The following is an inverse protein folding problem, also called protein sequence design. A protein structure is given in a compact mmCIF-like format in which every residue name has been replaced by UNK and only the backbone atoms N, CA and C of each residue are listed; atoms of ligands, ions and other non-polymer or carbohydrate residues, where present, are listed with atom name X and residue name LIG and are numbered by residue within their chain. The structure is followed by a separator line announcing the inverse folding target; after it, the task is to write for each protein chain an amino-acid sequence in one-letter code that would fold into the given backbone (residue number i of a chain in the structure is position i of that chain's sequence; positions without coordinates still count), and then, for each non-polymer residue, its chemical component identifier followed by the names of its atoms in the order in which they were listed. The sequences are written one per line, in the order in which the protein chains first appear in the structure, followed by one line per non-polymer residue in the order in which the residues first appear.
data_IF_939129636110
#
_entry.id   IF_939129636110
#
_cell.length_a   1.000
_cell.length_b   1.000
_cell.length_c   1.000
_cell.angle_alpha   90.00
_cell.angle_beta   90.00
_cell.angle_gamma   90.00
#
_symmetry.space_group_name_H-M   'P 1'
#
loop_
_entity.id
_entity.type
_entity.pdbx_description
1 polymer ?
#
# COMPACT_ATOMS: atom_id res chain seq x y z
N UNK A 1 -28.92 -26.63 40.04
CA UNK A 1 -28.16 -26.68 38.24
C UNK A 1 -27.23 -25.56 38.33
N UNK A 2 -27.33 -24.49 38.69
CA UNK A 2 -26.34 -24.12 38.17
C UNK A 2 -24.75 -23.82 39.11
N UNK A 3 -24.81 -24.55 40.03
CA UNK A 3 -23.32 -25.00 40.78
C UNK A 3 -22.56 -25.82 40.32
N UNK A 4 -23.38 -27.10 39.51
CA UNK A 4 -22.71 -27.76 38.59
C UNK A 4 -22.26 -27.68 37.29
N UNK A 5 -23.02 -26.38 37.05
CA UNK A 5 -22.63 -25.62 35.50
C UNK A 5 -20.92 -24.79 35.65
N UNK A 6 -21.09 -24.32 36.91
CA UNK A 6 -20.19 -23.65 37.54
C UNK A 6 -18.72 -24.58 37.47
N UNK A 7 -19.00 -25.81 38.42
CA UNK A 7 -17.75 -26.44 38.29
C UNK A 7 -17.40 -27.33 37.55
N UNK A 8 -18.21 -27.51 36.10
CA UNK A 8 -18.18 -27.85 34.33
C UNK A 8 -16.57 -26.85 33.82
N UNK A 9 -17.35 -25.62 33.95
CA UNK A 9 -17.22 -23.86 33.47
C UNK A 9 -15.28 -24.33 34.02
N UNK A 10 -15.23 -24.14 35.16
CA UNK A 10 -13.67 -24.50 36.02
C UNK A 10 -13.10 -25.27 35.68
N UNK A 11 -13.32 -27.01 35.42
CA UNK A 11 -13.04 -27.94 34.46
C UNK A 11 -12.18 -27.70 33.64
N UNK A 12 -13.23 -26.64 32.67
CA UNK A 12 -12.85 -27.00 31.04
C UNK A 12 -11.82 -25.76 31.19
N UNK A 13 -11.76 -25.12 31.54
CA UNK A 13 -10.71 -23.82 32.14
C UNK A 13 -9.20 -24.39 32.33
N UNK A 14 -9.55 -25.34 33.42
CA UNK A 14 -8.31 -25.72 34.14
C UNK A 14 -7.86 -26.68 32.79
N UNK A 15 -8.26 -27.52 31.95
CA UNK A 15 -8.04 -28.62 31.14
C UNK A 15 -7.56 -27.19 30.18
N UNK A 16 -8.09 -26.29 29.39
CA UNK A 16 -7.37 -25.61 28.76
C UNK A 16 -5.94 -25.10 28.44
N UNK A 17 -6.09 -24.50 29.62
CA UNK A 17 -4.57 -24.02 30.58
C UNK A 17 -3.56 -25.10 30.66
N UNK A 18 -4.00 -26.45 30.89
CA UNK A 18 -2.89 -27.55 31.18
C UNK A 18 -2.64 -28.32 29.41
N UNK A 19 -3.20 -27.73 28.77
CA UNK A 19 -2.85 -28.39 27.46
C UNK A 19 -2.35 -26.93 26.69
N UNK A 20 -2.57 -25.96 26.61
CA UNK A 20 -1.61 -25.28 26.31
C UNK A 20 -0.37 -24.83 26.84
N UNK A 21 -0.28 -25.13 28.63
CA UNK A 21 0.69 -24.73 28.88
C UNK A 21 2.15 -26.39 28.37
N UNK A 22 1.43 -27.43 27.85
CA UNK A 22 1.88 -28.62 27.71
C UNK A 22 2.20 -28.73 25.90
N UNK A 23 1.44 -27.49 25.42
CA UNK A 23 2.05 -27.33 23.78
C UNK A 23 3.23 -26.12 23.53
N UNK A 24 3.14 -25.07 25.08
CA UNK A 24 4.45 -24.46 24.97
C UNK A 24 5.47 -25.27 25.17
N UNK A 25 5.63 -26.25 26.33
CA UNK A 25 6.90 -27.03 26.47
C UNK A 25 7.23 -28.35 25.35
N UNK A 26 6.09 -28.44 24.33
CA UNK A 26 6.70 -29.13 23.41
C UNK A 26 7.69 -28.21 22.64
N UNK A 27 7.18 -27.06 22.09
CA UNK A 27 7.99 -26.22 21.42
C UNK A 27 9.10 -25.63 22.24
N UNK A 28 9.33 -25.88 23.40
CA UNK A 28 10.17 -25.23 23.70
C UNK A 28 11.35 -26.62 23.66
N UNK A 29 10.96 -27.91 23.79
CA UNK A 29 11.66 -29.15 23.49
C UNK A 29 12.59 -29.20 22.37
N UNK A 30 11.47 -28.81 21.43
CA UNK A 30 11.55 -28.92 19.84
C UNK A 30 12.91 -27.93 19.55
N UNK A 31 12.66 -26.94 19.88
CA UNK A 31 13.53 -25.95 19.96
C UNK A 31 15.18 -26.15 20.64
N UNK A 32 15.73 -26.92 21.58
CA UNK A 32 16.92 -27.18 21.67
C UNK A 32 17.13 -28.86 21.29
N UNK A 33 16.75 -29.19 20.27
CA UNK A 33 17.17 -30.45 19.17
C UNK A 33 17.60 -29.61 17.95
N UNK A 34 17.97 -28.70 17.79
CA UNK A 34 18.66 -27.96 16.72
C UNK A 34 19.84 -27.33 16.88
N UNK A 35 20.83 -28.14 17.43
CA UNK A 35 21.72 -27.07 17.84
C UNK A 35 23.01 -28.01 17.98
N UNK A 36 23.18 -28.86 17.10
CA UNK A 36 24.25 -29.96 16.87
C UNK A 36 24.43 -30.60 15.85
N UNK A 37 24.69 -29.55 14.45
CA UNK A 37 25.28 -30.15 13.28
C UNK A 37 25.57 -29.24 12.62
N UNK A 38 26.80 -28.46 12.73
CA UNK A 38 27.44 -27.26 12.32
C UNK A 38 28.70 -27.89 11.12
N UNK A 39 28.72 -27.53 9.81
CA UNK A 39 30.07 -28.25 9.33
C UNK A 39 31.06 -27.03 9.33
N UNK A 40 32.28 -27.28 8.86
CA UNK A 40 33.33 -26.22 9.15
C UNK A 40 32.81 -24.77 7.84
N UNK A 41 33.29 -23.68 8.34
CA UNK A 41 33.31 -22.16 7.82
C UNK A 41 34.39 -21.98 6.43
N UNK A 42 33.69 -21.98 5.67
CA UNK A 42 34.28 -21.21 4.38
C UNK A 42 33.68 -19.49 4.57
N UNK A 43 34.99 -18.70 4.78
CA UNK A 43 34.67 -16.91 5.04
C UNK A 43 34.04 -16.60 3.70
N UNK A 44 32.40 -15.97 3.59
CA UNK A 44 32.34 -14.93 2.79
C UNK A 44 32.53 -13.43 3.40
N UNK A 45 32.60 -12.71 2.19
CA UNK A 45 33.01 -11.54 2.33
C UNK A 45 32.31 -10.37 2.92
N UNK A 46 33.05 -9.68 3.45
CA UNK A 46 32.08 -8.79 4.72
C UNK A 46 31.35 -7.88 4.74
N UNK A 47 30.12 -8.17 4.59
CA UNK A 47 28.04 -7.45 4.83
C UNK A 47 28.25 -6.69 5.48
N UNK A 48 28.53 -5.72 5.54
CA UNK A 48 28.00 -3.98 6.24
C UNK A 48 26.81 -4.58 7.12
N UNK A 49 26.93 -4.27 8.25
CA UNK A 49 25.64 -4.48 8.92
C UNK A 49 24.50 -3.69 8.47
N UNK A 50 23.70 -3.80 8.61
CA UNK A 50 22.32 -3.57 8.30
C UNK A 50 22.15 -1.26 9.21
N UNK A 51 21.61 -0.59 8.63
CA UNK A 51 21.84 0.70 8.96
C UNK A 51 21.27 0.57 10.47
N UNK A 52 21.44 1.24 11.60
CA UNK A 52 20.42 0.69 13.00
C UNK A 52 19.13 0.99 12.77
N UNK A 53 18.38 -0.40 13.31
CA UNK A 53 16.99 -0.06 13.01
C UNK A 53 16.55 1.79 13.61
N UNK A 54 15.95 1.83 12.96
CA UNK A 54 15.44 3.57 13.76
C UNK A 54 14.40 2.98 14.65
N UNK A 55 14.83 3.48 15.61
CA UNK A 55 13.68 3.23 17.11
C UNK A 55 12.58 3.25 16.68
N UNK A 56 11.12 2.56 17.24
CA UNK A 56 9.62 2.26 16.92
C UNK A 56 9.36 3.71 16.91
N UNK A 57 9.62 4.98 16.88
CA UNK A 57 9.27 5.79 16.71
C UNK A 57 8.77 6.13 15.27
N UNK A 58 7.41 5.75 15.18
CA UNK A 58 6.58 6.26 13.83
C UNK A 58 5.59 7.22 14.53
N UNK A 59 6.55 8.45 13.99
CA UNK A 59 5.86 9.46 13.96
C UNK A 59 3.97 9.65 14.32
N UNK A 60 3.15 10.14 15.07
CA UNK A 60 1.84 10.28 15.07
C UNK A 60 1.28 10.61 13.58
N UNK A 61 0.07 10.26 12.86
CA UNK A 61 -0.25 10.98 11.86
C UNK A 61 -0.64 12.80 12.67
N UNK A 62 -0.35 13.48 12.24
CA UNK A 62 -0.44 15.03 11.76
C UNK A 62 -1.71 15.25 11.88
N UNK A 63 -2.71 14.20 11.39
CA UNK A 63 -4.51 14.14 12.01
C UNK A 63 -4.40 14.19 13.43
N UNK A 64 -4.02 13.80 14.20
CA UNK A 64 -3.79 14.09 16.19
C UNK A 64 -3.27 15.39 16.67
N UNK A 65 -2.83 15.82 15.88
CA UNK A 65 -2.03 16.80 16.36
C UNK A 65 -2.69 18.44 16.52
N UNK A 66 -4.15 18.30 16.39
CA UNK A 66 -4.57 19.62 16.24
C UNK A 66 -5.80 19.43 17.08
N UNK A 67 -5.80 19.40 18.32
CA UNK A 67 -6.93 19.17 19.24
C UNK A 67 -7.96 19.80 19.32
N UNK A 68 -8.40 20.87 18.59
CA UNK A 68 -9.61 21.60 18.12
C UNK A 68 -10.15 21.25 16.36
N UNK A 69 -9.31 20.10 16.00
CA UNK A 69 -9.55 19.97 14.86
C UNK A 69 -10.91 18.71 14.86
N UNK A 70 -11.69 18.82 13.73
CA UNK A 70 -12.54 17.68 13.89
C UNK A 70 -12.20 16.21 13.50
N UNK A 71 -13.04 15.32 14.47
CA UNK A 71 -12.37 14.23 14.43
C UNK A 71 -12.90 13.11 12.83
N UNK A 72 -12.32 12.17 12.10
CA UNK A 72 -13.00 11.87 10.90
C UNK A 72 -12.72 10.39 11.34
N UNK A 73 -13.49 9.40 10.87
CA UNK A 73 -13.29 8.32 11.21
C UNK A 73 -12.44 7.51 10.21
N UNK A 74 -12.54 8.07 9.09
CA UNK A 74 -11.49 7.69 8.10
C UNK A 74 -9.62 8.04 8.59
N UNK A 75 -9.57 9.12 9.31
CA UNK A 75 -8.29 9.33 9.68
C UNK A 75 -8.08 8.69 11.13
N UNK A 76 -8.67 8.03 11.65
CA UNK A 76 -7.97 7.10 13.08
C UNK A 76 -8.23 5.30 12.59
N UNK A 77 -7.89 4.54 13.83
CA UNK A 77 -8.73 3.06 13.65
C UNK A 77 -9.70 3.50 15.29
N UNK A 78 -10.62 2.83 15.47
CA UNK A 78 -11.70 2.95 16.36
C UNK A 78 -11.11 2.72 17.72
N UNK A 79 -9.83 2.58 17.87
CA UNK A 79 -9.00 2.79 19.22
C UNK A 79 -8.93 4.17 19.46
N UNK A 80 -8.16 4.45 18.66
CA UNK A 80 -7.75 5.76 18.03
C UNK A 80 -8.85 6.65 18.55
N UNK A 81 -9.88 6.97 17.11
CA UNK A 81 -11.18 7.31 17.53
C UNK A 81 -12.14 7.31 18.67
N UNK A 82 -11.57 6.47 19.20
CA UNK A 82 -12.60 6.27 20.63
C UNK A 82 -11.86 7.17 22.12
N UNK A 83 -10.40 7.08 22.02
CA UNK A 83 -9.82 7.86 22.86
C UNK A 83 -9.90 9.27 22.78
N UNK A 84 -9.42 9.72 21.06
CA UNK A 84 -9.91 11.02 20.99
C UNK A 84 -11.15 11.83 21.31
N UNK A 85 -12.28 11.06 21.11
CA UNK A 85 -13.09 11.41 21.77
C UNK A 85 -13.70 11.48 22.85
N UNK A 86 -13.51 10.34 23.94
CA UNK A 86 -12.94 10.08 25.14
C UNK A 86 -12.53 11.56 25.95
N UNK A 87 -11.03 12.12 25.20
CA UNK A 87 -10.10 12.92 25.69
C UNK A 87 -11.20 14.51 25.70
N UNK A 88 -11.23 14.26 24.65
CA UNK A 88 -12.74 15.92 24.65
C UNK A 88 -14.02 16.06 25.22
N UNK A 89 -14.51 14.45 25.35
CA UNK A 89 -15.72 14.68 26.37
C UNK A 89 -15.77 14.19 27.32
N UNK A 90 -14.40 13.98 28.27
CA UNK A 90 -14.12 13.74 29.11
C UNK A 90 -14.83 11.90 29.96
N UNK A 91 -15.66 11.30 28.76
CA UNK A 91 -16.73 10.30 28.64
C UNK A 91 -16.96 9.55 27.00
N UNK A 92 -17.38 8.32 27.04
CA UNK A 92 -17.90 8.11 26.10
C UNK A 92 -17.33 7.15 24.77
N UNK A 93 -15.75 6.64 25.63
CA UNK A 93 -15.26 5.83 24.34
C UNK A 93 -16.12 4.76 23.75
N UNK A 94 -16.98 3.76 24.47
CA UNK A 94 -18.05 2.98 24.12
C UNK A 94 -18.94 3.49 22.66
N UNK A 95 -19.22 4.51 23.26
CA UNK A 95 -20.01 5.07 21.99
C UNK A 95 -19.90 5.61 20.81
N UNK A 96 -18.45 6.19 21.18
CA UNK A 96 -17.31 6.52 20.13
C UNK A 96 -17.03 5.55 19.24
N UNK A 97 -17.09 3.95 19.57
CA UNK A 97 -16.36 2.86 18.93
C UNK A 97 -17.57 2.35 18.20
N UNK A 98 -18.82 2.74 18.82
CA UNK A 98 -20.39 2.63 17.90
C UNK A 98 -20.75 3.07 16.82
N UNK A 99 -20.97 4.87 16.44
CA UNK A 99 -19.95 5.39 16.28
C UNK A 99 -19.66 5.32 15.12
N UNK A 100 -18.21 4.80 14.81
CA UNK A 100 -17.25 4.74 14.14
C UNK A 100 -17.36 3.84 13.43
N UNK A 101 -18.13 2.22 14.05
CA UNK A 101 -18.54 0.94 12.99
C UNK A 101 -19.62 1.84 12.09
N UNK A 102 -20.65 2.63 12.68
CA UNK A 102 -22.09 2.60 12.19
C UNK A 102 -21.32 3.32 10.77
N UNK A 103 -20.47 4.60 11.19
CA UNK A 103 -20.18 5.17 10.06
C UNK A 103 -19.34 4.29 8.80
N UNK A 104 -18.40 3.83 9.35
CA UNK A 104 -17.84 2.83 8.20
C UNK A 104 -18.33 1.94 7.38
N UNK A 105 -19.96 1.32 8.17
CA UNK A 105 -21.22 0.22 7.71
C UNK A 105 -21.61 1.05 6.92
N UNK A 106 -21.95 2.10 7.01
CA UNK A 106 -23.04 3.20 6.37
C UNK A 106 -22.74 4.36 5.18
N UNK A 107 -21.40 4.46 5.51
CA UNK A 107 -21.00 6.12 4.79
C UNK A 107 -21.10 7.36 5.51
N UNK A 108 -21.85 7.21 6.81
CA UNK A 108 -22.89 8.71 7.00
C UNK A 108 -22.83 8.50 8.60
N UNK A 109 -22.69 9.85 8.95
CA UNK A 109 -22.83 10.12 10.77
C UNK A 109 -24.27 10.19 10.84
N UNK A 110 -25.37 10.04 10.03
CA UNK A 110 -26.70 10.72 10.68
C UNK A 110 -27.22 9.26 10.91
N UNK A 111 -26.96 7.94 10.80
CA UNK A 111 -27.73 6.79 10.95
C UNK A 111 -27.41 6.41 12.33
N UNK A 112 -27.40 6.83 13.31
CA UNK A 112 -27.76 6.57 14.42
C UNK A 112 -28.57 5.11 14.96
N UNK A 113 -27.55 3.65 14.23
CA UNK A 113 -28.68 2.87 14.42
C UNK A 113 -28.45 2.00 15.56
N UNK A 114 -27.19 2.19 16.37
CA UNK A 114 -26.62 1.57 17.55
C UNK A 114 -27.29 1.44 18.59
N UNK A 115 -28.00 0.39 19.29
CA UNK A 115 -28.83 0.35 20.43
C UNK A 115 -28.33 1.61 21.47
N UNK A 116 -26.96 1.41 21.42
CA UNK A 116 -25.83 1.94 22.24
C UNK A 116 -25.76 3.44 22.29
N UNK A 117 -26.43 3.97 20.78
CA UNK A 117 -26.01 5.19 21.01
C UNK A 117 -27.54 5.57 20.64
N UNK A 118 -28.15 5.52 20.89
CA UNK A 118 -30.13 5.48 21.11
C UNK A 118 -30.55 5.71 22.66
N UNK A 119 -29.93 4.74 23.18
CA UNK A 119 -29.69 5.03 24.58
C UNK A 119 -29.51 5.87 25.66
N UNK A 120 -28.43 6.87 24.55
CA UNK A 120 -27.30 8.02 25.08
C UNK A 120 -27.54 9.26 23.78
N UNK A 121 -28.92 9.78 23.75
CA UNK A 121 -28.90 10.37 22.50
C UNK A 121 -28.14 11.89 22.09
N UNK A 122 -28.27 12.54 23.94
CA UNK A 122 -27.29 13.54 24.04
C UNK A 122 -25.89 13.68 23.93
N UNK A 123 -25.47 11.78 24.23
CA UNK A 123 -23.82 11.50 24.38
C UNK A 123 -23.75 12.00 22.90
N UNK A 124 -24.32 11.19 22.09
CA UNK A 124 -24.47 10.55 20.75
C UNK A 124 -24.62 12.12 19.68
N UNK A 125 -25.49 12.99 20.10
CA UNK A 125 -25.04 13.93 19.59
C UNK A 125 -23.91 14.93 19.94
N UNK A 126 -23.15 15.04 20.96
CA UNK A 126 -21.58 15.59 21.30
C UNK A 126 -20.85 15.24 20.37
N UNK A 127 -20.88 13.68 20.28
CA UNK A 127 -19.89 12.81 19.44
C UNK A 127 -19.90 13.14 17.92
N UNK A 128 -21.44 13.55 17.62
CA UNK A 128 -21.41 13.62 16.45
C UNK A 128 -20.62 15.28 15.69
N UNK A 129 -21.17 16.07 16.69
CA UNK A 129 -20.87 17.13 16.67
C UNK A 129 -18.86 17.09 16.85
N UNK A 130 -18.58 16.39 17.78
CA UNK A 130 -17.16 16.54 16.98
C UNK A 130 -16.73 16.09 15.81
N UNK A 131 -17.13 15.43 14.83
CA UNK A 131 -16.80 14.65 13.98
C UNK A 131 -16.98 15.47 12.41
N UNK A 132 -16.10 15.63 11.45
CA UNK A 132 -16.37 15.65 9.93
C UNK A 132 -17.13 14.85 9.28
N UNK A 133 -18.82 15.22 9.07
CA UNK A 133 -19.50 14.41 8.67
C UNK A 133 -19.12 13.90 6.91
N UNK A 134 -18.42 14.40 6.04
CA UNK A 134 -18.37 14.50 5.00
C UNK A 134 -17.34 13.83 4.67
N UNK A 135 -16.91 12.77 3.54
CA UNK A 135 -15.80 12.33 3.17
C UNK A 135 -14.59 13.24 2.90
N UNK A 136 -13.16 13.34 3.17
CA UNK A 136 -11.99 14.12 2.78
C UNK A 136 -11.92 14.16 1.40
N UNK A 137 -12.22 13.26 0.25
CA UNK A 137 -11.93 13.25 -1.03
C UNK A 137 -13.68 13.39 -1.37
N UNK A 138 -14.09 14.20 -2.80
CA UNK A 138 -15.62 13.75 -3.23
C UNK A 138 -15.19 13.26 -4.19
N UNK A 139 -16.00 12.22 -4.71
CA UNK A 139 -16.21 11.83 -6.03
C UNK A 139 -17.20 12.44 -7.01
N UNK A 140 -16.29 12.58 -7.94
CA UNK A 140 -16.65 13.42 -9.42
C UNK A 140 -18.53 12.67 -9.63
N UNK A 141 -19.03 14.05 -9.80
CA UNK A 141 -20.56 13.39 -10.68
C UNK A 141 -20.92 12.94 -11.92
N UNK A 142 -21.85 11.98 -11.01
CA UNK A 142 -22.20 10.77 -12.72
C UNK A 142 -21.27 9.74 -12.37
N UNK A 143 -20.36 9.75 -11.36
CA UNK A 143 -19.57 7.91 -11.26
C UNK A 143 -20.76 7.04 -10.76
N UNK A 144 -21.08 5.88 -11.57
CA UNK A 144 -21.84 5.07 -11.58
C UNK A 144 -21.02 3.59 -11.11
N UNK A 145 -21.50 2.62 -10.34
CA UNK A 145 -21.40 1.06 -10.36
C UNK A 145 -20.25 0.87 -11.96
N UNK A 146 -18.91 0.28 -11.36
CA UNK A 146 -18.80 0.00 -13.24
C UNK A 146 -19.62 -1.61 -13.96
N UNK A 147 -19.51 -1.89 -14.46
CA UNK A 147 -20.32 -3.22 -15.17
C UNK A 147 -19.32 -4.25 -14.93
N UNK A 148 -20.18 -5.38 -14.76
CA UNK A 148 -19.58 -6.72 -14.18
C UNK A 148 -18.22 -7.26 -15.39
N UNK A 149 -17.73 -7.15 -14.62
CA UNK A 149 -16.34 -7.77 -15.25
C UNK A 149 -15.10 -6.60 -16.01
N UNK A 150 -15.58 -5.45 -15.78
CA UNK A 150 -14.91 -4.36 -16.30
C UNK A 150 -14.05 -3.68 -15.57
N UNK A 151 -12.72 -2.92 -16.24
CA UNK A 151 -11.80 -1.67 -15.11
C UNK A 151 -12.35 -0.59 -15.14
N UNK A 152 -12.77 0.19 -14.44
CA UNK A 152 -13.14 1.52 -14.42
C UNK A 152 -12.39 2.44 -13.56
N UNK A 153 -11.96 3.64 -14.05
CA UNK A 153 -11.40 4.50 -13.18
C UNK A 153 -12.54 5.79 -12.67
N UNK A 154 -11.95 5.96 -11.33
CA UNK A 154 -12.74 7.29 -10.95
C UNK A 154 -11.69 8.84 -10.84
N UNK A 155 -12.67 9.46 -10.76
CA UNK A 155 -12.00 10.85 -10.30
C UNK A 155 -11.88 11.15 -9.14
N UNK A 156 -11.36 11.63 -8.15
CA UNK A 156 -11.70 12.18 -6.62
C UNK A 156 -11.51 13.19 -6.75
N UNK A 157 -11.75 14.19 -6.02
CA UNK A 157 -11.35 15.71 -5.74
C UNK A 157 -11.23 15.75 -4.05
N UNK A 158 -10.04 16.45 -3.96
CA UNK A 158 -9.76 16.83 -2.19
C UNK A 158 -10.33 18.19 -2.66
N UNK A 159 -10.51 18.34 -1.05
CA UNK A 159 -11.23 19.95 -0.27
C UNK A 159 -10.14 21.19 -1.27
N UNK A 160 -8.96 21.14 -1.36
CA UNK A 160 -8.61 22.42 -1.84
C UNK A 160 -8.38 22.07 -3.62
N UNK A 161 -9.38 21.22 -3.45
CA UNK A 161 -9.17 21.40 -5.48
C UNK A 161 -8.47 20.71 -6.62
N UNK A 162 -7.74 19.70 -5.48
CA UNK A 162 -7.08 18.71 -6.72
C UNK A 162 -7.92 17.48 -6.85
N UNK A 163 -7.02 16.71 -7.99
CA UNK A 163 -8.01 15.44 -8.52
C UNK A 163 -7.02 14.32 -8.59
N UNK A 164 -7.36 13.47 -7.70
CA UNK A 164 -6.54 12.00 -7.68
C UNK A 164 -7.57 10.50 -8.12
N UNK A 165 -6.59 9.46 -8.88
CA UNK A 165 -7.76 8.94 -9.39
C UNK A 165 -7.69 7.49 -8.83
N UNK A 166 -8.17 6.92 -8.69
CA UNK A 166 -8.57 5.42 -8.19
C UNK A 166 -9.70 4.57 -9.70
N UNK A 167 -8.80 3.35 -9.43
CA UNK A 167 -8.92 2.57 -10.12
C UNK A 167 -10.22 0.94 -9.18
N UNK A 168 -11.02 0.46 -10.29
CA UNK A 168 -11.99 -0.26 -9.67
C UNK A 168 -11.55 -1.58 -10.77
N UNK A 169 -11.04 -2.64 -10.29
CA UNK A 169 -10.59 -3.92 -11.08
C UNK A 169 -11.54 -5.20 -10.38
N UNK A 170 -12.31 -5.74 -11.72
CA UNK A 170 -12.37 -7.40 -10.80
C UNK A 170 -11.66 -8.54 -10.26
N UNK A 171 -11.80 -8.34 -9.10
CA UNK A 171 -10.63 -9.32 -7.96
C UNK A 171 -10.85 -10.81 -8.87
N UNK A 172 -9.06 -10.98 -9.04
CA UNK A 172 -8.92 -12.49 -9.54
C UNK A 172 -9.59 -13.29 -8.74
N UNK A 173 -10.60 -14.61 -9.50
CA UNK A 173 -10.75 -15.46 -8.73
C UNK A 173 -12.39 -15.48 -7.78
N UNK A 174 -12.80 -14.29 -7.56
CA UNK A 174 -13.67 -14.10 -6.72
C UNK A 174 -14.87 -13.17 -7.89
N UNK A 175 -15.54 -13.57 -7.95
CA UNK A 175 -16.93 -13.26 -8.13
C UNK A 175 -17.90 -12.16 -7.64
N UNK A 176 -18.07 -11.01 -8.46
CA UNK A 176 -18.78 -9.64 -7.66
C UNK A 176 -17.83 -9.23 -6.38
N UNK A 177 -16.14 -9.10 -6.57
CA UNK A 177 -15.48 -8.90 -5.78
C UNK A 177 -14.83 -8.11 -6.66
N UNK A 178 -14.34 -7.57 -6.01
CA UNK A 178 -13.02 -5.50 -6.36
C UNK A 178 -12.26 -5.34 -6.20
N UNK A 179 -10.59 -5.59 -6.57
CA UNK A 179 -9.41 -4.88 -6.41
C UNK A 179 -9.65 -3.64 -6.64
N UNK A 180 -9.14 -3.03 -5.08
CA UNK A 180 -9.13 -1.08 -5.38
C UNK A 180 -7.51 -0.87 -5.38
N UNK A 181 -7.43 -0.26 -6.92
CA UNK A 181 -6.28 0.46 -6.92
C UNK A 181 -6.15 1.99 -6.36
N UNK A 182 -5.82 2.71 -5.20
CA UNK A 182 -5.75 3.75 -4.85
C UNK A 182 -4.68 4.48 -4.91
N UNK A 183 -4.62 5.73 -4.91
CA UNK A 183 -3.63 6.77 -4.79
C UNK A 183 -3.12 7.43 -3.68
N UNK A 184 -1.76 7.76 -3.20
CA UNK A 184 -1.09 7.92 -1.93
C UNK A 184 -0.77 9.22 -1.90
N UNK A 185 -0.69 10.27 -3.49
CA UNK A 185 -0.32 11.41 -3.55
C UNK A 185 -1.39 12.22 -4.22
N UNK A 186 -1.02 13.20 -4.89
CA UNK A 186 -1.62 14.41 -5.77
C UNK A 186 -0.24 14.71 -6.50
N UNK A 187 -0.39 13.99 -7.64
CA UNK A 187 1.22 13.64 -8.56
C UNK A 187 2.36 12.71 -7.94
N UNK A 188 3.53 12.29 -8.29
CA UNK A 188 4.73 11.43 -7.86
C UNK A 188 6.27 12.17 -8.10
N UNK A 189 6.69 12.51 -6.94
CA UNK A 189 7.98 12.54 -7.12
C UNK A 189 8.99 12.44 -7.94
N UNK A 190 8.89 11.10 -7.98
CA UNK A 190 9.94 9.89 -8.91
C UNK A 190 10.42 9.96 -9.93
N UNK A 191 9.56 10.72 -10.99
CA UNK A 191 9.76 10.89 -12.33
C UNK A 191 10.04 10.11 -12.70
N UNK A 192 9.64 9.19 -13.07
CA UNK A 192 9.86 7.40 -13.61
C UNK A 192 9.43 8.10 -15.25
N UNK A 193 10.31 8.24 -16.04
CA UNK A 193 10.54 8.37 -17.38
C UNK A 193 9.08 8.00 -18.05
N UNK A 194 8.41 6.56 -18.16
CA UNK A 194 7.52 5.81 -18.55
C UNK A 194 6.16 5.85 -17.56
N UNK A 195 6.22 6.80 -16.94
CA UNK A 195 5.02 6.65 -15.88
C UNK A 195 3.96 8.25 -15.80
N UNK A 196 2.83 8.28 -16.42
CA UNK A 196 2.15 9.66 -16.45
C UNK A 196 2.00 10.57 -15.31
N UNK A 197 1.73 9.49 -13.91
CA UNK A 197 1.78 10.50 -12.35
C UNK A 197 3.66 11.03 -12.32
N UNK A 198 4.25 10.31 -12.88
CA UNK A 198 5.96 11.27 -13.09
C UNK A 198 6.04 12.28 -13.10
N UNK A 199 5.52 12.41 -14.51
CA UNK A 199 5.49 14.07 -15.43
C UNK A 199 4.88 15.02 -15.16
N UNK A 200 3.84 14.85 -14.07
CA UNK A 200 3.29 15.97 -13.46
C UNK A 200 3.90 16.58 -11.79
N UNK A 201 5.06 15.72 -11.54
CA UNK A 201 5.73 16.05 -10.53
C UNK A 201 4.88 15.50 -9.26
N UNK A 202 5.39 16.10 -7.96
CA UNK A 202 4.69 16.36 -6.95
C UNK A 202 3.55 17.53 -6.45
N UNK A 203 2.36 17.34 -6.00
CA UNK A 203 1.70 18.73 -5.97
C UNK A 203 1.90 18.66 -3.99
N UNK A 204 1.59 17.33 -3.46
CA UNK A 204 1.19 17.17 -2.03
C UNK A 204 0.95 15.47 -1.87
N UNK A 205 1.15 14.98 -0.61
CA UNK A 205 0.61 14.15 0.33
C UNK A 205 -0.91 13.88 0.10
N UNK A 206 -1.41 12.58 -0.18
CA UNK A 206 -3.05 12.58 0.29
C UNK A 206 -2.30 12.13 2.14
N UNK A 207 -3.39 12.94 2.91
CA UNK A 207 -3.57 12.13 4.37
C UNK A 207 -4.40 11.09 4.38
N UNK A 208 -4.02 10.46 5.43
CA UNK A 208 -4.54 8.84 5.96
C UNK A 208 -6.41 8.88 5.75
N UNK A 209 -6.78 9.65 5.70
CA UNK A 209 -8.08 9.74 5.50
C UNK A 209 -8.72 10.19 4.15
N UNK A 210 -8.19 10.68 3.25
CA UNK A 210 -8.48 10.66 2.17
C UNK A 210 -7.83 9.64 1.01
N UNK A 211 -6.81 8.62 1.70
CA UNK A 211 -6.82 7.15 0.93
C UNK A 211 -7.35 6.65 1.66
N UNK A 212 -8.03 6.61 2.57
CA UNK A 212 -9.35 5.66 3.19
C UNK A 212 -10.41 6.11 2.53
N UNK A 213 -10.88 7.43 2.09
CA UNK A 213 -11.87 7.86 1.67
C UNK A 213 -12.31 7.42 0.39
N UNK A 214 -10.55 6.55 -0.97
CA UNK A 214 -11.10 6.06 -1.95
C UNK A 214 -12.02 4.66 -1.79
N UNK A 215 -11.55 3.78 -0.51
CA UNK A 215 -12.25 2.79 -0.43
C UNK A 215 -13.44 2.87 0.40
N UNK A 216 -13.88 3.83 0.82
CA UNK A 216 -15.38 4.57 1.22
C UNK A 216 -16.22 4.62 0.59
N UNK A 217 -15.80 5.04 -0.64
CA UNK A 217 -16.75 5.81 -1.54
C UNK A 217 -16.99 4.63 -2.72
N UNK A 218 -16.04 3.43 -3.01
CA UNK A 218 -16.06 2.62 -3.92
C UNK A 218 -16.97 1.66 -2.99
N UNK A 219 -17.08 1.46 -1.64
CA UNK A 219 -17.91 0.90 -1.03
C UNK A 219 -19.51 1.66 -0.88
N UNK A 220 -19.51 2.69 -0.47
CA UNK A 220 -20.80 3.38 -0.12
C UNK A 220 -21.24 4.01 -0.91
N UNK A 221 -20.55 4.51 -1.82
CA UNK A 221 -21.00 5.70 -3.59
C UNK A 221 -21.22 4.32 -4.55
N UNK A 222 -20.56 3.78 -4.38
CA UNK A 222 -20.57 2.49 -5.79
C UNK A 222 -21.11 1.24 -5.57
N UNK A 223 -21.01 0.94 -3.92
CA UNK A 223 -22.14 -0.07 -3.77
C UNK A 223 -20.53 -1.68 -4.27
N UNK A 224 -19.60 -1.15 -3.88
CA UNK A 224 -18.54 -2.54 -4.27
C UNK A 224 -18.17 -3.28 -3.07
N UNK A 225 -18.11 -4.66 -3.60
CA UNK A 225 -17.01 -5.42 -2.58
C UNK A 225 -16.23 -5.69 -2.20
N UNK A 226 -15.18 -4.63 -1.55
CA UNK A 226 -13.94 -4.38 -2.14
C UNK A 226 -13.16 -5.40 -0.83
N UNK A 227 -12.68 -6.28 -1.85
CA UNK A 227 -11.94 -7.61 -1.61
C UNK A 227 -10.43 -7.16 -1.07
N UNK A 228 -9.46 -6.66 -1.84
CA UNK A 228 -8.37 -5.65 -2.13
C UNK A 228 -7.85 -4.90 -2.10
N UNK A 229 -6.99 -4.27 -1.65
CA UNK A 229 -6.30 -2.74 -1.90
C UNK A 229 -5.08 -2.72 -2.47
N UNK A 230 -4.78 -2.33 -3.40
CA UNK A 230 -3.13 -1.90 -3.84
C UNK A 230 -2.64 -0.61 -4.01
N UNK A 231 -1.67 -0.32 -3.78
CA UNK A 231 -1.73 0.62 -3.40
C UNK A 231 -0.36 1.62 -4.81
N UNK A 232 -0.94 1.61 -5.95
CA UNK A 232 -0.22 1.44 -6.92
C UNK A 232 -1.12 2.27 -8.58
N UNK A 233 -1.93 3.63 -7.80
CA UNK A 233 -1.93 4.34 -8.48
C UNK A 233 -1.15 5.95 -7.95
N UNK A 234 -1.64 6.70 -8.32
CA UNK A 234 -1.01 8.12 -8.31
C UNK A 234 0.22 8.42 -7.24
N UNK A 235 1.70 8.62 -7.08
CA UNK A 235 1.87 8.88 -6.65
C UNK A 235 2.72 7.93 -5.71
N UNK A 236 4.13 7.92 -4.97
CA UNK A 236 4.88 6.73 -4.43
C UNK A 236 5.02 6.79 -3.20
N UNK A 237 3.69 5.71 -2.68
CA UNK A 237 3.59 5.22 -0.77
C UNK A 237 4.77 5.63 -0.41
N UNK A 238 5.56 4.91 -0.14
CA UNK A 238 7.03 4.84 0.47
C UNK A 238 7.48 6.40 1.29
N UNK A 239 7.02 7.63 0.00
CA UNK A 239 7.44 8.92 0.41
C UNK A 239 5.95 9.48 1.18
N UNK A 240 5.26 8.98 1.33
CA UNK A 240 3.93 9.09 2.32
C UNK A 240 3.77 8.01 3.25
N UNK A 241 5.02 7.64 3.85
CA UNK A 241 4.78 6.53 4.61
C UNK A 241 3.93 6.70 5.92
N UNK A 242 4.11 7.82 6.33
CA UNK A 242 3.16 7.56 7.56
C UNK A 242 1.96 7.65 7.70
N UNK A 243 1.09 8.69 6.65
CA UNK A 243 -0.08 8.85 5.92
C UNK A 243 -0.60 6.96 5.48
N UNK A 244 0.21 6.41 4.63
CA UNK A 244 0.37 4.79 3.95
C UNK A 244 -0.42 4.25 4.91
N UNK A 245 0.96 4.29 5.95
CA UNK A 245 0.89 3.33 7.55
C UNK A 245 -0.64 3.35 8.46
N UNK A 246 -1.07 4.39 8.35
CA UNK A 246 -1.76 4.56 9.14
C UNK A 246 -3.52 4.70 7.88
N UNK A 247 -3.72 4.74 7.00
CA UNK A 247 -4.43 4.56 5.91
C UNK A 247 -4.96 3.04 6.29
N UNK A 248 -3.40 2.25 6.12
CA UNK A 248 -3.65 0.86 6.16
C UNK A 248 -4.05 0.01 7.44
N UNK A 249 -3.76 0.74 8.39
CA UNK A 249 -4.27 0.62 9.98
C UNK A 249 -5.78 1.19 9.81
N UNK A 250 -6.44 2.04 9.28
CA UNK A 250 -8.19 2.66 9.05
C UNK A 250 -8.80 1.34 8.20
N UNK A 251 -7.75 0.78 7.14
CA UNK A 251 -8.89 0.14 6.14
C UNK A 251 -8.68 -1.30 6.79
N UNK A 252 -7.62 -1.95 7.27
CA UNK A 252 -8.26 -3.45 8.14
C UNK A 252 -8.59 -3.01 9.28
N UNK A 253 -8.87 -2.02 9.81
CA UNK A 253 -9.90 -2.01 11.14
C UNK A 253 -10.92 -2.78 11.20
N UNK A 254 -11.69 -3.51 11.92
CA UNK A 254 -12.31 -4.74 11.70
C UNK A 254 -13.83 -4.33 12.32
N UNK A 255 -13.95 -3.15 12.99
CA UNK A 255 -14.66 -1.99 13.40
C UNK A 255 -15.36 -0.78 12.11
N UNK A 256 -13.58 -1.09 11.41
CA UNK A 256 -13.54 -0.12 10.30
C UNK A 256 -14.73 -0.34 8.79
N UNK A 257 -13.33 -0.36 7.42
CA UNK A 257 -13.60 -0.96 6.85
C UNK A 257 -13.18 -2.75 6.43
N UNK A 258 -12.71 -2.78 7.29
CA UNK A 258 -12.70 -4.03 7.69
C UNK A 258 -11.71 -5.27 5.91
N UNK A 259 -10.84 -4.48 5.93
CA UNK A 259 -10.21 -5.24 4.72
C UNK A 259 -9.30 -6.35 5.05
N UNK A 260 -8.86 -7.34 4.52
CA UNK A 260 -7.65 -8.07 5.61
C UNK A 260 -6.47 -7.62 4.68
N UNK A 261 -5.55 -7.27 6.01
CA UNK A 261 -4.23 -7.14 6.30
C UNK A 261 -3.31 -7.90 4.74
N UNK A 262 -3.59 -8.99 4.66
CA UNK A 262 -3.30 -10.07 3.87
C UNK A 262 -3.82 -9.50 2.04
N UNK A 263 -4.71 -9.01 2.23
CA UNK A 263 -4.95 -8.22 0.62
C UNK A 263 -4.71 -6.80 0.25
N UNK A 264 -3.89 -6.19 1.43
CA UNK A 264 -3.31 -4.90 1.37
C UNK A 264 -2.02 -5.30 0.23
N UNK A 265 -1.35 -4.41 -0.62
CA UNK A 265 -0.40 -4.66 -1.56
C UNK A 265 0.15 -3.13 -1.46
N UNK A 266 1.41 -2.69 -0.84
CA UNK A 266 1.94 -1.67 -1.12
C UNK A 266 2.76 -1.75 -1.96
N UNK A 267 3.30 -0.99 -3.40
CA UNK A 267 4.24 -0.83 -4.25
C UNK A 267 4.85 0.26 -3.84
N UNK A 268 6.61 -0.21 -4.12
CA UNK A 268 7.48 1.31 -4.14
C UNK A 268 8.21 1.17 -5.81
N UNK A 269 8.80 2.11 -5.88
CA UNK A 269 9.83 2.32 -7.26
C UNK A 269 10.91 2.48 -7.03
N UNK A 270 10.98 1.97 -5.40
CA UNK A 270 12.60 2.16 -4.42
C UNK A 270 13.27 2.63 -3.52
N UNK A 271 12.14 3.35 -2.64
CA UNK A 271 12.28 4.04 -1.78
C UNK A 271 12.84 2.94 -0.48
N UNK A 272 14.25 2.67 -0.41
CA UNK A 272 14.69 1.56 0.35
C UNK A 272 14.64 1.30 1.94
N UNK A 273 14.49 3.32 2.37
CA UNK A 273 14.71 3.06 3.91
C UNK A 273 13.75 2.51 4.78
N UNK A 274 12.37 3.39 3.48
CA UNK A 274 10.67 3.23 3.85
C UNK A 274 10.12 1.96 4.23
N UNK A 275 10.63 1.00 3.23
CA UNK A 275 10.55 -0.85 3.46
C UNK A 275 10.67 -0.87 4.74
N UNK A 276 12.30 -0.86 5.58
CA UNK A 276 12.50 -0.94 6.73
C UNK A 276 11.14 -0.79 7.78
N UNK A 277 10.84 0.59 7.51
CA UNK A 277 9.62 1.55 8.25
C UNK A 277 8.55 0.60 8.04
N UNK A 278 7.92 0.38 7.49
CA UNK A 278 6.60 0.02 6.36
C UNK A 278 6.62 -1.92 7.06
N UNK A 279 7.43 -2.61 6.99
CA UNK A 279 7.63 -4.07 7.80
C UNK A 279 7.44 -3.90 9.01
N UNK A 280 8.45 -2.81 9.54
CA UNK A 280 8.24 -2.91 11.61
C UNK A 280 7.07 -2.48 11.97
N UNK A 281 6.45 -1.58 11.16
CA UNK A 281 5.26 -1.26 11.42
C UNK A 281 3.50 -1.94 11.03
N UNK A 282 4.11 -3.00 9.87
CA UNK A 282 2.88 -3.93 9.35
C UNK A 282 3.34 -5.00 8.63
N UNK A 283 4.11 -5.68 9.22
CA UNK A 283 4.52 -7.15 8.95
C UNK A 283 3.57 -7.95 7.97
N UNK A 284 2.51 -7.70 7.93
CA UNK A 284 1.35 -9.01 7.29
C UNK A 284 0.69 -7.70 5.75
N UNK A 285 1.58 -7.02 5.49
CA UNK A 285 1.32 -6.48 4.21
C UNK A 285 1.90 -6.65 3.32
N UNK A 286 1.80 -7.18 2.41
CA UNK A 286 2.18 -7.39 0.50
C UNK A 286 2.88 -6.65 0.60
N UNK A 287 3.96 -6.63 -0.19
CA UNK A 287 5.05 -5.72 -1.38
C UNK A 287 5.39 -5.69 -2.72
N UNK A 288 5.19 -5.26 -2.91
CA UNK A 288 5.26 -5.02 -4.80
C UNK A 288 6.39 -3.83 -5.04
N UNK A 289 7.84 -4.48 -5.61
CA UNK A 289 9.06 -3.89 -5.73
C UNK A 289 9.01 -3.53 -7.16
N UNK A 290 9.44 -2.40 -7.54
CA UNK A 290 9.29 -1.79 -9.14
C UNK A 290 10.38 -1.82 -9.35
N UNK A 291 11.44 -2.91 -9.84
CA UNK A 291 12.65 -3.05 -10.32
C UNK A 291 13.15 -2.32 -12.08
N UNK A 292 12.11 -2.55 -12.83
CA UNK A 292 12.10 -2.13 -14.07
C UNK A 292 13.14 -2.27 -14.88
N UNK A 293 14.22 -2.38 -14.43
CA UNK A 293 15.90 -2.21 -15.06
C UNK A 293 16.74 -3.31 -14.00
N UNK A 294 17.73 -3.70 -14.90
CA UNK A 294 18.51 -4.61 -13.97
C UNK A 294 19.56 -4.06 -13.99
N UNK A 295 20.07 -2.88 -14.87
CA UNK A 295 21.29 -2.33 -14.39
C UNK A 295 21.12 -1.00 -13.70
N UNK A 296 21.78 -0.01 -12.98
CA UNK A 296 22.01 0.33 -12.18
C UNK A 296 22.29 2.43 -13.57
N UNK A 297 22.79 2.03 -14.64
CA UNK A 297 22.87 2.77 -15.44
C UNK A 297 21.37 3.73 -15.99
N UNK A 298 20.89 2.73 -16.75
CA UNK A 298 19.59 2.65 -17.20
C UNK A 298 18.02 2.95 -16.49
N UNK A 299 18.36 2.58 -15.09
CA UNK A 299 17.48 2.65 -14.42
C UNK A 299 17.56 4.24 -13.32
N UNK A 300 19.16 4.64 -13.35
CA UNK A 300 19.13 5.80 -13.07
C UNK A 300 18.56 6.89 -13.93
N UNK A 301 18.72 6.70 -15.26
CA UNK A 301 18.43 7.22 -16.73
C UNK A 301 16.75 7.41 -16.04
N UNK A 302 15.89 6.32 -16.42
CA UNK A 302 14.70 6.56 -16.43
C UNK A 302 13.78 6.21 -15.17
N UNK A 303 14.55 5.87 -13.93
CA UNK A 303 13.85 6.26 -12.48
C UNK A 303 14.73 6.83 -11.98
N UNK A 304 14.71 8.48 -11.56
CA UNK A 304 15.72 9.05 -10.84
C UNK A 304 15.72 8.63 -9.57
N UNK A 305 14.71 8.45 -8.63
CA UNK A 305 15.32 7.55 -7.26
C UNK A 305 16.30 6.69 -7.29
N UNK A 306 16.69 5.92 -8.41
CA UNK A 306 17.65 5.16 -8.27
C UNK A 306 18.78 5.66 -8.02
N UNK A 307 18.93 7.23 -8.21
CA UNK A 307 20.37 8.04 -7.95
C UNK A 307 20.26 8.22 -6.43
N UNK A 308 19.06 7.66 -5.59
CA UNK A 308 18.92 8.50 -4.43
C UNK A 308 19.34 6.50 -3.56
N UNK A 309 18.76 5.70 -3.95
CA UNK A 309 18.57 4.31 -3.36
C UNK A 309 19.10 3.14 -4.91
N UNK A 310 20.26 3.15 -4.93
CA UNK A 310 21.14 2.03 -5.59
C UNK A 310 20.51 0.60 -5.90
N UNK A 311 20.29 -0.09 -6.95
CA UNK A 311 19.85 -1.28 -7.04
C UNK A 311 19.98 -2.31 -5.92
N UNK A 312 21.65 -2.00 -5.25
CA UNK A 312 21.84 -3.01 -4.20
C UNK A 312 21.49 -2.92 -2.91
N UNK A 313 20.94 -1.20 -2.48
CA UNK A 313 20.06 -0.69 -1.96
C UNK A 313 19.06 -1.17 -1.15
N UNK A 314 18.33 -1.17 -2.81
CA UNK A 314 16.91 -1.60 -2.87
C UNK A 314 16.68 -3.36 -2.64
N UNK A 315 17.90 -3.83 -3.00
CA UNK A 315 17.83 -5.41 -2.82
C UNK A 315 17.98 -5.72 -1.55
N UNK A 316 19.04 -5.09 -0.97
CA UNK A 316 18.97 -5.38 0.24
C UNK A 316 17.88 -5.17 1.15
N UNK A 317 16.90 -4.48 1.09
CA UNK A 317 15.26 -4.02 1.39
C UNK A 317 14.64 -4.98 1.17
N UNK A 318 14.41 -5.39 0.08
CA UNK A 318 13.66 -6.74 -0.85
C UNK A 318 14.22 -7.93 0.39
N UNK A 319 15.16 -8.04 0.59
CA UNK A 319 16.18 -9.44 1.05
C UNK A 319 15.50 -8.96 2.54
N UNK A 320 15.50 -7.81 3.05
CA UNK A 320 14.59 -7.94 4.90
C UNK A 320 13.41 -7.97 4.75
N UNK A 321 12.32 -7.31 3.67
CA UNK A 321 10.88 -8.35 3.58
C UNK A 321 10.75 -9.07 3.75
N UNK A 322 11.55 -9.93 2.80
CA UNK A 322 11.17 -11.76 2.80
C UNK A 322 11.87 -12.41 4.03
N UNK A 323 12.90 -12.15 4.69
CA UNK A 323 13.68 -12.33 5.84
C UNK A 323 12.65 -12.55 6.92
N UNK A 324 12.30 -10.96 7.10
CA UNK A 324 11.68 -10.50 8.28
C UNK A 324 10.32 -10.80 8.26
N UNK A 325 9.37 -11.06 7.47
CA UNK A 325 8.01 -11.23 6.72
C UNK A 325 7.48 -13.11 6.38
N UNK A 326 8.54 -13.51 6.24
CA UNK A 326 8.86 -14.77 5.72
C UNK A 326 7.67 -14.67 4.26
N UNK A 327 7.57 -13.68 3.89
CA UNK A 327 6.65 -13.47 2.54
C UNK A 327 7.66 -13.57 1.19
N UNK A 328 6.96 -14.05 0.02
CA UNK A 328 7.14 -13.39 -1.25
C UNK A 328 6.94 -12.04 -1.51
N UNK A 329 8.21 -11.85 -2.63
CA UNK A 329 8.03 -10.29 -2.93
C UNK A 329 7.73 -10.41 -4.20
N UNK A 330 6.81 -9.49 -4.52
CA UNK A 330 6.46 -9.67 -5.78
C UNK A 330 6.93 -8.43 -6.53
N UNK A 331 7.92 -8.55 -7.75
CA UNK A 331 8.88 -7.78 -8.80
C UNK A 331 8.05 -7.18 -9.34
N UNK A 332 8.17 -6.08 -9.89
CA UNK A 332 7.76 -5.84 -11.51
C UNK A 332 8.88 -5.29 -11.98
N UNK A 333 8.43 -5.86 -13.19
CA UNK A 333 9.37 -5.03 -14.52
C UNK A 333 7.99 -4.73 -15.77
N UNK A 334 8.54 -3.64 -16.09
CA UNK A 334 7.70 -2.74 -17.17
C UNK A 334 8.73 -3.53 -18.03
N UNK A 335 8.06 -3.91 -19.04
CA UNK A 335 8.50 -4.20 -20.58
C UNK A 335 8.92 -3.37 -21.75
N UNK A 336 9.48 -2.49 -21.93
CA UNK A 336 9.76 -1.19 -23.12
C UNK A 336 10.19 -1.49 -24.02
N UNK A 337 9.16 -1.78 -25.46
CA UNK A 337 10.25 -2.25 -26.51
C UNK A 337 11.70 -1.25 -26.92
N UNK A 338 12.77 -2.27 -26.87
CA UNK A 338 14.47 -1.42 -27.43
C UNK A 338 15.29 -1.14 -26.19
N UNK A 339 14.70 -0.84 -24.67
CA UNK A 339 14.45 -0.65 -23.73
C UNK A 339 14.99 -1.69 -22.88
N UNK A 340 14.39 -2.38 -22.57
CA UNK A 340 14.61 -3.25 -21.11
C UNK A 340 13.97 -4.71 -22.08
N UNK A 341 13.40 -5.00 -22.74
CA UNK A 341 12.43 -6.39 -23.75
C UNK A 341 13.50 -7.32 -24.65
N UNK A 342 14.90 -7.22 -24.10
CA UNK A 342 16.30 -8.54 -24.92
C UNK A 342 15.67 -9.95 -23.85
N UNK A 343 16.15 -11.00 -24.92
CA UNK A 343 16.25 -11.56 -23.99
C UNK A 343 18.01 -11.56 -22.85
N UNK A 344 19.09 -11.01 -23.19
CA UNK A 344 20.17 -10.51 -22.42
C UNK A 344 19.62 -9.62 -21.20
N UNK A 345 18.09 -8.89 -21.28
CA UNK A 345 17.82 -8.21 -20.37
C UNK A 345 17.05 -9.50 -19.15
N UNK A 346 16.54 -10.03 -19.34
CA UNK A 346 15.74 -11.54 -18.55
C UNK A 346 17.59 -11.95 -18.30
N UNK A 347 18.26 -12.35 -18.43
CA UNK A 347 19.27 -12.89 -17.81
C UNK A 347 19.87 -11.89 -16.87
N UNK A 348 20.06 -10.88 -17.17
CA UNK A 348 20.73 -9.86 -16.33
C UNK A 348 19.63 -9.37 -15.06
N UNK A 349 18.16 -9.27 -15.57
CA UNK A 349 17.42 -9.51 -14.40
C UNK A 349 17.15 -10.59 -13.04
N UNK A 350 17.67 -11.82 -13.99
CA UNK A 350 17.48 -13.40 -13.45
C UNK A 350 19.06 -13.51 -12.48
N UNK A 351 19.68 -12.51 -12.85
CA UNK A 351 21.12 -12.49 -12.31
C UNK A 351 21.18 -11.58 -10.97
N UNK A 352 20.27 -10.30 -11.16
CA UNK A 352 19.92 -9.09 -10.32
C UNK A 352 19.20 -9.95 -8.89
N UNK A 353 18.16 -10.51 -9.33
CA UNK A 353 16.96 -11.15 -8.52
C UNK A 353 17.91 -12.90 -7.60
N UNK A 354 19.04 -13.14 -8.20
CA UNK A 354 19.49 -14.32 -7.60
C UNK A 354 20.42 -13.87 -6.46
N UNK A 355 20.95 -12.10 -6.45
CA UNK A 355 21.57 -11.65 -5.14
C UNK A 355 20.75 -11.31 -4.56
N UNK A 356 19.44 -11.05 -4.76
CA UNK A 356 18.44 -10.40 -3.40
C UNK A 356 17.87 -11.54 -2.66
N UNK A 357 17.46 -12.93 -3.67
CA UNK A 357 16.81 -13.59 -2.63
C UNK A 357 16.68 -15.60 -4.22
N UNK A 358 16.79 -16.37 -3.23
CA UNK A 358 16.15 -17.70 -3.63
C UNK A 358 14.81 -17.32 -4.54
N UNK A 359 14.87 -17.95 -5.84
CA UNK A 359 13.86 -17.88 -7.19
C UNK A 359 12.25 -18.18 -6.56
N UNK A 360 12.20 -19.27 -5.62
CA UNK A 360 11.00 -19.40 -4.76
C UNK A 360 10.26 -18.50 -3.95
N UNK A 361 10.90 -17.35 -3.38
CA UNK A 361 10.93 -16.40 -2.60
C UNK A 361 10.36 -15.09 -3.55
N UNK A 362 10.10 -15.44 -4.65
CA UNK A 362 10.35 -14.56 -5.54
C UNK A 362 9.08 -14.46 -6.39
N UNK A 363 8.48 -13.65 -6.72
CA UNK A 363 7.42 -13.34 -7.99
C UNK A 363 7.53 -12.42 -8.68
N UNK A 364 7.40 -12.93 -10.42
CA UNK A 364 8.03 -11.89 -10.96
C UNK A 364 6.75 -11.24 -12.05
N UNK A 365 6.58 -10.21 -11.97
CA UNK A 365 4.95 -9.58 -13.03
C UNK A 365 5.75 -8.83 -14.02
N UNK A 366 5.60 -10.16 -14.93
CA UNK A 366 5.91 -8.73 -16.50
C UNK A 366 4.42 -7.85 -16.66
N UNK A 367 5.36 -6.39 -17.26
CA UNK A 367 4.19 -5.79 -17.35
C UNK A 367 4.57 -5.23 -18.86
N UNK A 368 3.75 -5.51 -19.77
CA UNK A 368 3.84 -4.69 -21.18
C UNK A 368 3.54 -3.13 -21.28
N UNK A 369 4.55 -2.67 -21.64
CA UNK A 369 4.19 -0.79 -21.39
C UNK A 369 3.28 -0.31 -22.11
N UNK A 370 1.99 0.26 -21.27
CA UNK A 370 0.71 0.95 -21.20
C UNK A 370 0.83 2.46 -22.18
N UNK A 371 0.71 2.29 -23.36
CA UNK A 371 1.10 4.32 -23.81
C UNK A 371 0.40 5.11 -23.13
N UNK A 372 1.23 6.40 -23.30
CA UNK A 372 0.71 7.17 -22.05
C UNK A 372 -0.14 8.67 -23.32
N UNK A 373 -0.40 9.58 -22.85
CA UNK A 373 -0.54 10.75 -23.36
C UNK A 373 0.99 11.46 -24.68
N UNK A 374 0.54 12.20 -25.51
CA UNK A 374 1.60 12.31 -26.20
C UNK A 374 2.06 13.92 -26.04
N UNK A 375 3.66 13.46 -26.22
CA UNK A 375 4.20 12.68 -27.00
C UNK A 375 4.54 11.15 -26.49
N UNK A 376 4.34 10.52 -26.90
CA UNK A 376 4.68 9.47 -26.44
C UNK A 376 6.36 9.01 -26.87
N UNK A 377 7.13 8.47 -25.55
CA UNK A 377 8.40 8.20 -25.16
C UNK A 377 9.00 6.92 -25.64
N UNK A 378 8.34 6.17 -25.68
CA UNK A 378 8.19 4.62 -25.61
C UNK A 378 7.51 3.88 -26.15
N UNK A 379 7.45 2.25 -26.91
CA UNK A 379 7.31 1.76 -27.18
C UNK A 379 6.30 0.86 -26.60
N UNK A 380 5.15 -0.01 -26.99
CA UNK A 380 4.81 -1.37 -26.41
C UNK A 380 5.77 -2.19 -26.89
N UNK A 381 6.63 -3.30 -26.38
CA UNK A 381 6.86 -5.19 -27.11
C UNK A 381 5.56 -5.57 -27.96
N UNK A 382 6.45 -6.31 -28.29
CA UNK A 382 5.40 -7.09 -29.11
C UNK A 382 4.99 -8.43 -28.28
N UNK A 383 3.39 -8.87 -28.83
CA UNK A 383 3.45 -9.88 -27.87
C UNK A 383 4.57 -11.50 -27.85
N UNK A 384 5.33 -11.72 -29.01
CA UNK A 384 6.27 -12.45 -28.53
C UNK A 384 7.72 -11.80 -28.52
N UNK A 385 7.53 -10.51 -27.84
CA UNK A 385 9.18 -10.67 -27.21
C UNK A 385 8.62 -10.67 -25.99
N UNK A 386 7.67 -10.16 -25.05
CA UNK A 386 7.09 -10.38 -24.19
C UNK A 386 6.64 -11.92 -23.51
N UNK A 387 6.58 -12.65 -24.70
CA UNK A 387 6.41 -14.36 -24.35
C UNK A 387 7.89 -14.57 -24.58
N UNK A 388 8.42 -14.74 -25.08
CA UNK A 388 9.96 -14.89 -25.35
C UNK A 388 10.86 -14.43 -23.96
N UNK A 389 10.61 -13.27 -23.31
CA UNK A 389 11.22 -12.81 -21.89
C UNK A 389 10.39 -13.59 -21.03
N UNK A 390 8.97 -13.88 -21.01
CA UNK A 390 8.74 -14.64 -19.64
C UNK A 390 9.25 -15.99 -20.13
N UNK A 391 9.31 -16.66 -20.78
CA UNK A 391 10.01 -17.85 -21.23
C UNK A 391 11.35 -18.47 -20.70
N UNK A 392 12.11 -17.32 -21.18
CA UNK A 392 13.41 -16.98 -20.93
C UNK A 392 13.29 -17.23 -18.83
N UNK A 393 12.59 -16.35 -18.55
CA UNK A 393 12.84 -16.32 -17.23
C UNK A 393 12.16 -17.50 -16.55
N UNK A 394 11.30 -18.46 -17.20
CA UNK A 394 10.55 -19.68 -16.43
C UNK A 394 11.66 -20.49 -16.92
N UNK A 395 12.03 -21.02 -17.73
CA UNK A 395 12.62 -22.31 -18.21
C UNK A 395 14.03 -22.29 -17.74
N UNK A 396 14.72 -21.07 -18.51
CA UNK A 396 16.32 -21.22 -17.84
C UNK A 396 16.63 -20.57 -16.66
N UNK A 397 15.40 -19.82 -15.97
CA UNK A 397 16.34 -19.24 -14.54
C UNK A 397 15.03 -20.10 -13.38
N UNK A 398 14.06 -20.22 -13.40
CA UNK A 398 13.35 -21.04 -12.74
C UNK A 398 12.38 -20.44 -11.76
N UNK A 399 12.17 -19.00 -12.23
CA UNK A 399 11.55 -17.91 -12.04
C UNK A 399 9.46 -18.29 -11.58
N UNK A 400 8.75 -18.01 -10.63
CA UNK A 400 7.65 -18.14 -11.27
C UNK A 400 7.17 -16.08 -11.72
N UNK A 401 6.95 -16.55 -13.10
CA UNK A 401 6.36 -15.29 -13.72
C UNK A 401 5.39 -15.08 -14.36
N UNK A 402 4.27 -13.68 -14.05
CA UNK A 402 3.42 -13.41 -14.69
C UNK A 402 3.15 -12.51 -15.57
N UNK A 403 2.72 -12.96 -16.80
CA UNK A 403 2.79 -11.41 -17.93
C UNK A 403 1.23 -11.24 -17.28
N UNK A 404 1.32 -9.88 -16.98
CA UNK A 404 0.03 -9.13 -16.60
C UNK A 404 -0.74 -8.78 -18.37
N UNK A 405 -2.21 -9.10 -18.57
CA UNK A 405 -3.22 -9.07 -18.98
C UNK A 405 -3.22 -7.27 -18.67
N UNK A 406 -2.93 -6.22 -19.88
CA UNK A 406 -3.00 -4.97 -19.90
C UNK A 406 -4.89 -4.49 -19.63
N UNK A 407 -4.95 -4.23 -18.36
CA UNK A 407 -6.76 -3.87 -18.08
C UNK A 407 -7.25 -2.35 -18.14
N UNK A 408 -7.80 -1.58 -18.64
CA UNK A 408 -8.60 -0.41 -18.78
C UNK A 408 -7.89 0.64 -19.51
N UNK A 409 -6.96 0.06 -20.10
CA UNK A 409 -5.94 1.06 -21.33
C UNK A 409 -6.58 1.75 -21.95
N UNK A 410 -7.97 1.64 -22.58
CA UNK A 410 -8.93 2.19 -23.13
C UNK A 410 -9.68 3.11 -22.54
N UNK A 411 -9.85 3.19 -21.17
CA UNK A 411 -9.89 4.17 -20.40
C UNK A 411 -8.63 5.15 -19.71
N UNK A 412 -7.47 4.72 -19.57
CA UNK A 412 -6.44 5.40 -19.15
C UNK A 412 -6.46 4.98 -17.70
N UNK A 413 -6.76 3.91 -17.29
CA UNK A 413 -6.90 3.31 -16.12
C UNK A 413 -5.90 1.66 -15.90
N UNK A 414 -4.76 1.61 -16.97
CA UNK A 414 -3.94 0.76 -16.50
C UNK A 414 -2.73 1.27 -16.18
N UNK A 415 -1.51 0.82 -15.62
CA UNK A 415 -0.76 0.99 -14.73
C UNK A 415 0.35 1.54 -15.64
N UNK A 416 1.08 2.63 -15.32
CA UNK A 416 1.86 4.11 -15.45
C UNK A 416 0.86 5.08 -15.87
N UNK A 417 -0.51 4.97 -16.85
CA UNK A 417 -1.19 5.62 -17.24
C UNK A 417 -2.34 7.24 -15.86
N UNK A 418 -2.17 6.87 -15.17
CA UNK A 418 -2.62 7.88 -14.39
C UNK A 418 -2.15 9.04 -13.93
N UNK A 419 -2.90 10.02 -14.12
CA UNK A 419 -2.76 11.57 -14.27
C UNK A 419 -3.38 12.07 -14.96
N UNK A 420 -4.75 13.07 -14.76
CA UNK A 420 -5.18 13.74 -15.29
C UNK A 420 -4.83 15.03 -16.37
N UNK A 421 -4.51 15.13 -17.56
CA UNK A 421 -4.12 16.26 -18.37
C UNK A 421 -4.87 17.23 -17.66
N UNK A 422 -5.97 17.46 -17.32
CA UNK A 422 -6.67 18.45 -16.65
C UNK A 422 -5.65 19.02 -15.72
N UNK A 423 -5.39 18.69 -14.72
CA UNK A 423 -4.29 19.23 -14.13
C UNK A 423 -3.45 19.93 -14.31
N UNK A 424 -2.32 19.60 -15.47
CA UNK A 424 -1.65 20.21 -16.04
C UNK A 424 -2.13 21.73 -16.41
N UNK A 425 -3.03 21.99 -16.75
CA UNK A 425 -3.70 23.44 -17.10
C UNK A 425 -4.31 24.06 -15.77
N UNK A 426 -4.46 23.47 -14.99
CA UNK A 426 -4.66 24.43 -13.75
C UNK A 426 -4.14 24.92 -13.09
N UNK A 427 -2.52 23.47 -12.84
CA UNK A 427 -1.31 24.15 -11.93
C UNK A 427 -0.23 25.52 -12.40
N UNK A 428 -0.62 25.73 -14.14
CA UNK A 428 0.01 26.82 -15.05
C UNK A 428 -0.32 28.64 -13.96
N UNK A 429 -1.05 28.42 -13.06
CA UNK A 429 -1.88 29.58 -12.71
C UNK A 429 -1.21 29.97 -11.70
N UNK A 430 0.41 30.51 -11.65
CA UNK A 430 0.87 31.21 -10.38
C UNK A 430 1.34 30.11 -9.21
N UNK A 431 2.46 29.23 -9.28
CA UNK A 431 3.02 28.77 -8.10
C UNK A 431 4.35 28.70 -8.79
N UNK A 432 5.95 28.54 -8.35
CA UNK A 432 6.97 28.51 -8.28
C UNK A 432 7.46 27.26 -9.02
N UNK A 433 7.52 27.01 -10.35
CA UNK A 433 7.53 25.62 -11.07
C UNK A 433 9.63 25.44 -9.88
N UNK A 434 9.60 23.99 -9.37
CA UNK A 434 10.36 23.34 -8.74
C UNK A 434 10.82 22.76 -9.93
N UNK A 435 12.28 23.45 -10.14
CA UNK A 435 12.99 22.34 -11.87
C UNK A 435 12.96 21.09 -11.30
N UNK A 436 12.83 19.91 -12.74
CA UNK A 436 13.42 18.70 -12.45
C UNK A 436 14.64 18.53 -11.50
N UNK A 437 14.77 17.67 -10.54
CA UNK A 437 15.64 16.77 -10.22
C UNK A 437 17.38 16.64 -10.59
N UNK A 438 17.20 16.90 -12.10
CA UNK A 438 18.33 16.76 -12.36
C UNK A 438 19.23 18.32 -12.46
N UNK A 439 18.78 19.16 -12.00
CA UNK A 439 19.25 20.24 -11.75
C UNK A 439 20.12 21.15 -10.12
N UNK A 440 20.01 19.93 -9.36
CA UNK A 440 20.25 20.24 -8.31
C UNK A 440 22.00 20.01 -7.97
N UNK A 441 22.68 21.16 -8.10
CA UNK A 441 24.05 21.29 -7.53
C UNK A 441 24.12 20.47 -6.31
N UNK A 442 25.81 19.42 -6.48
CA UNK A 442 25.66 19.23 -5.35
C UNK A 442 26.46 19.67 -4.45
N UNK A 443 25.78 20.04 -2.91
CA UNK A 443 25.79 20.81 -2.35
C UNK A 443 24.54 21.44 -1.38
N UNK A 444 23.95 21.23 -1.63
CA UNK A 444 22.43 21.09 -0.61
C UNK A 444 22.07 20.54 0.51
N UNK A 445 22.75 20.70 1.59
CA UNK A 445 22.30 19.91 2.57
C UNK A 445 20.75 20.17 3.20
N UNK A 446 20.52 18.66 3.14
CA UNK A 446 18.82 18.48 3.50
C UNK A 446 18.68 18.02 4.65
N UNK A 447 19.27 18.06 5.61
CA UNK A 447 19.06 17.53 7.16
C UNK A 447 17.35 18.29 7.56
N UNK A 448 16.47 17.49 7.22
CA UNK A 448 15.64 17.93 7.98
C UNK A 448 14.74 16.26 7.88
#
# INVERSE_FOLDING_TARGET
MQQRLLALQQRLLALARAVWTAVLLLFAALRIRRTDDEPPADTPASHAAPPPALASDTPASPALASADAPLHPLALTADEFAAAASARLGRGGVLARALYRDYNRDGTLSAVRARELQQAPALAAQLCALCAGAPPLALADGAAAPAPGATEKYVLRTRDGYEVEMVAMPAPGAAGEWSLCVSSQVGCRQGCAFCETGRLGLLRDLSAAEIASQVAHARHSLGLRVRSVVYMGMGEPLDNVVEVIQSIRVLTDILGLGVAMSQVTVSTAGEARHVYSLVGALPRVRMAFSIHFADDATRSRLMPINRRFSLDEFGRAISHYIETTKRRATVQYTLLAGENDALADADALAALLREIAPAERLHVNLIPYNWQSEPRRFETPTEAACKAFKERLVKEHGYFVKLRETRGADKMAACGQLGNVALRKRGGGGGARRPPLADVAPGVDLSW
#
